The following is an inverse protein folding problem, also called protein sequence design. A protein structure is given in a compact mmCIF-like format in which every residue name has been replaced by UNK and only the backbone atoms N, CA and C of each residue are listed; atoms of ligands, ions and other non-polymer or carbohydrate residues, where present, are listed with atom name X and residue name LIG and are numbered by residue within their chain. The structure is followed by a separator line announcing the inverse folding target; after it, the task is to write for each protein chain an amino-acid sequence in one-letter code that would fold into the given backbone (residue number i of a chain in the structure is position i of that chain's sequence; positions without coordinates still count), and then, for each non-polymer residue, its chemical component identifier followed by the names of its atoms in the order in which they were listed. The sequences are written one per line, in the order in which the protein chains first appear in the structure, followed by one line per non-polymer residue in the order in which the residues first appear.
data_IF_741901759216
#
_entry.id   IF_741901759216
#
_cell.length_a   1.000
_cell.length_b   1.000
_cell.length_c   1.000
_cell.angle_alpha   90.00
_cell.angle_beta   90.00
_cell.angle_gamma   90.00
#
_symmetry.space_group_name_H-M   'P 1'
#
loop_
_entity.id
_entity.type
_entity.pdbx_description
1 polymer ?
#
# COMPACT_ATOMS: atom_id res chain seq x y z
N UNK A 1 -28.81 -2.31 28.08
CA UNK A 1 -28.07 -1.09 28.18
C UNK A 1 -27.50 -0.68 26.48
N UNK A 2 -28.19 0.16 25.61
CA UNK A 2 -27.60 1.02 24.64
C UNK A 2 -25.94 1.69 24.99
N UNK A 3 -24.98 0.86 24.44
CA UNK A 3 -23.88 1.42 24.66
C UNK A 3 -23.52 1.95 23.25
N UNK A 4 -22.84 3.61 23.09
CA UNK A 4 -22.77 4.27 21.99
C UNK A 4 -21.37 4.89 22.16
N UNK A 5 -20.47 5.02 21.28
CA UNK A 5 -19.65 6.16 21.39
C UNK A 5 -19.45 6.98 20.21
N UNK A 6 -19.42 7.95 20.50
CA UNK A 6 -18.78 9.05 19.41
C UNK A 6 -17.24 9.28 20.01
N UNK A 7 -16.62 9.76 18.33
CA UNK A 7 -15.12 10.22 18.78
C UNK A 7 -14.55 10.71 17.47
N UNK A 8 -14.24 12.25 18.02
CA UNK A 8 -13.65 13.16 17.09
C UNK A 8 -11.82 13.33 16.90
N UNK A 9 -11.83 12.79 15.72
CA UNK A 9 -9.97 13.61 15.78
C UNK A 9 -10.16 14.68 14.47
N UNK A 10 -9.02 14.84 15.09
CA UNK A 10 -8.82 16.71 14.45
C UNK A 10 -6.95 16.01 13.87
N UNK A 11 -6.73 16.84 12.82
CA UNK A 11 -5.23 16.74 12.46
C UNK A 11 -4.76 18.15 12.33
N UNK A 12 -3.83 18.78 12.75
CA UNK A 12 -3.15 20.19 12.48
C UNK A 12 -2.15 19.57 12.36
N UNK A 13 -1.01 20.31 11.12
CA UNK A 13 0.39 20.70 10.93
C UNK A 13 1.29 21.50 11.42
N UNK A 14 1.66 20.88 12.37
CA UNK A 14 2.76 21.59 13.02
C UNK A 14 3.77 22.77 12.94
N UNK A 15 3.78 22.52 11.34
CA UNK A 15 4.05 23.55 11.18
C UNK A 15 4.05 24.89 10.77
N UNK A 16 3.14 24.79 10.05
CA UNK A 16 1.92 25.98 9.51
C UNK A 16 0.63 26.25 10.44
N UNK A 17 0.58 25.69 11.44
CA UNK A 17 -0.63 25.82 12.28
C UNK A 17 -2.02 25.57 12.13
N UNK A 18 -2.42 24.76 10.55
CA UNK A 18 -3.60 24.79 10.18
C UNK A 18 -4.17 23.33 10.04
N UNK A 19 -5.03 23.43 10.48
CA UNK A 19 -6.10 22.30 10.26
C UNK A 19 -6.78 22.14 9.22
N UNK A 20 -5.85 20.59 9.11
CA UNK A 20 -5.81 19.56 8.16
C UNK A 20 -7.12 18.76 7.54
N UNK A 21 -7.75 18.33 8.89
CA UNK A 21 -9.01 17.35 8.46
C UNK A 21 -9.56 17.67 9.69
N UNK A 22 -10.90 17.40 10.20
CA UNK A 22 -11.48 17.02 11.15
C UNK A 22 -12.72 15.95 11.09
N UNK A 23 -12.56 14.92 11.70
CA UNK A 23 -13.52 13.21 11.16
C UNK A 23 -14.16 12.58 12.38
N UNK A 24 -15.14 12.66 12.20
CA UNK A 24 -16.12 12.05 13.67
C UNK A 24 -16.04 10.06 12.76
N UNK A 25 -15.96 9.60 13.83
CA UNK A 25 -16.69 8.36 14.08
C UNK A 25 -17.42 7.41 15.11
N UNK A 26 -18.22 6.94 15.00
CA UNK A 26 -19.83 6.31 15.86
C UNK A 26 -19.63 4.44 15.76
N UNK A 27 -19.70 4.23 16.72
CA UNK A 27 -19.89 3.14 17.08
C UNK A 27 -20.70 2.70 17.93
N UNK A 28 -21.67 1.49 17.83
CA UNK A 28 -22.75 1.02 18.67
C UNK A 28 -22.47 -0.35 19.16
N UNK A 29 -22.94 -0.99 20.85
CA UNK A 29 -22.58 -2.28 21.04
C UNK A 29 -23.19 -3.25 19.75
N UNK A 30 -24.25 -3.02 18.63
CA UNK A 30 -24.80 -3.78 17.59
C UNK A 30 -23.84 -3.55 16.59
N UNK A 31 -22.98 -2.89 16.49
CA UNK A 31 -21.89 -2.93 15.21
C UNK A 31 -20.98 -3.94 15.39
N UNK A 32 -20.50 -3.93 17.12
CA UNK A 32 -19.15 -5.14 16.57
C UNK A 32 -19.27 -6.82 16.58
N UNK A 33 -20.70 -6.67 16.76
CA UNK A 33 -21.24 -8.33 16.15
C UNK A 33 -20.80 -8.71 14.78
N UNK A 34 -21.16 -7.90 14.06
CA UNK A 34 -20.94 -7.57 12.83
C UNK A 34 -19.36 -7.52 12.19
N UNK A 35 -18.95 -6.46 13.00
CA UNK A 35 -17.59 -7.13 12.63
C UNK A 35 -16.67 -7.88 13.05
N UNK A 36 -16.98 -8.93 14.38
CA UNK A 36 -16.62 -10.02 14.56
C UNK A 36 -16.88 -11.40 13.16
N UNK A 37 -18.17 -11.02 12.52
CA UNK A 37 -18.64 -11.82 11.45
C UNK A 37 -18.25 -11.62 10.21
N UNK A 38 -17.71 -10.29 9.78
CA UNK A 38 -17.69 -9.75 8.58
C UNK A 38 -16.92 -8.52 8.19
N UNK A 39 -16.21 -8.85 7.09
CA UNK A 39 -15.30 -7.80 7.28
C UNK A 39 -13.75 -7.06 7.64
N UNK A 40 -14.10 -7.72 8.73
CA UNK A 40 -12.77 -7.88 10.32
C UNK A 40 -12.35 -9.22 10.68
N UNK A 41 -13.21 -10.10 10.81
CA UNK A 41 -13.20 -11.45 11.49
C UNK A 41 -12.58 -12.17 10.91
N UNK A 42 -12.01 -12.52 9.69
CA UNK A 42 -11.68 -13.47 8.64
C UNK A 42 -10.43 -13.12 7.36
N UNK A 43 -10.02 -11.75 7.73
CA UNK A 43 -8.81 -11.60 6.87
C UNK A 43 -8.09 -10.12 7.09
N UNK A 44 -8.85 -9.05 7.77
CA UNK A 44 -8.04 -7.70 8.01
C UNK A 44 -8.91 -7.52 9.54
N UNK A 45 -7.23 -6.61 9.75
CA UNK A 45 -7.56 -6.04 11.13
C UNK A 45 -8.00 -7.04 12.44
N UNK A 46 -9.27 -7.64 12.45
CA UNK A 46 -9.49 -8.20 13.56
C UNK A 46 -9.49 -9.56 13.90
N UNK A 47 -8.46 -10.49 13.52
CA UNK A 47 -8.90 -11.56 14.31
C UNK A 47 -6.94 -12.21 14.62
N UNK A 48 -6.12 -11.24 14.81
CA UNK A 48 -5.33 -11.27 15.44
C UNK A 48 -3.93 -10.43 15.97
N UNK A 49 -4.63 -8.94 16.47
CA UNK A 49 -3.32 -8.21 16.12
C UNK A 49 -3.69 -7.38 17.11
N UNK A 50 -4.35 -7.34 18.07
CA UNK A 50 -4.53 -6.28 19.44
C UNK A 50 -4.94 -7.18 20.70
N UNK A 51 -4.17 -8.11 21.11
CA UNK A 51 -4.32 -8.48 22.31
C UNK A 51 -4.34 -7.79 23.68
N UNK A 52 -5.03 -7.17 23.76
CA UNK A 52 -4.98 -5.57 24.45
C UNK A 52 -5.96 -5.19 25.61
N UNK A 53 -5.84 -5.20 26.43
CA UNK A 53 -7.34 -4.50 27.64
C UNK A 53 -8.57 -3.77 27.28
N UNK A 54 -8.75 -3.45 25.92
CA UNK A 54 -9.85 -3.17 25.66
C UNK A 54 -10.95 -4.05 24.73
N UNK A 55 -10.36 -4.72 24.48
CA UNK A 55 -11.43 -6.07 24.19
C UNK A 55 -12.12 -6.39 25.31
N UNK A 56 -11.39 -6.18 26.55
CA UNK A 56 -12.35 -7.06 28.22
C UNK A 56 -13.68 -6.53 28.52
N UNK A 57 -14.03 -5.37 28.14
CA UNK A 57 -15.40 -4.49 28.36
C UNK A 57 -16.08 -4.65 26.93
N UNK A 58 -17.25 -4.37 27.07
CA UNK A 58 -17.90 -3.44 26.26
C UNK A 58 -17.87 -2.41 25.90
N UNK A 59 -18.08 -1.37 26.94
CA UNK A 59 -17.42 -0.15 26.40
C UNK A 59 -16.13 0.19 25.84
N UNK A 60 -15.12 -0.49 26.09
CA UNK A 60 -13.96 -0.47 25.22
C UNK A 60 -14.01 -0.73 24.11
N UNK A 61 -14.26 -1.88 23.72
CA UNK A 61 -14.58 -2.13 22.26
C UNK A 61 -15.06 -1.47 21.47
N UNK A 62 -16.28 -1.07 22.15
CA UNK A 62 -17.40 0.12 21.28
C UNK A 62 -16.59 1.52 21.28
N UNK A 63 -15.95 2.25 22.04
CA UNK A 63 -14.77 3.25 21.77
C UNK A 63 -13.49 3.20 20.85
N UNK A 64 -13.02 1.41 20.65
CA UNK A 64 -11.72 1.60 19.95
C UNK A 64 -12.56 1.15 18.18
N UNK A 65 -13.65 0.77 18.26
CA UNK A 65 -14.58 0.61 17.30
C UNK A 65 -14.77 2.24 16.45
N UNK A 66 -15.13 3.06 17.15
CA UNK A 66 -15.57 4.02 17.13
C UNK A 66 -14.34 4.71 16.14
N UNK A 67 -13.16 5.01 17.25
CA UNK A 67 -11.73 5.57 17.27
C UNK A 67 -11.17 4.80 15.38
N UNK A 68 -11.54 3.38 15.09
CA UNK A 68 -10.53 2.94 14.15
C UNK A 68 -11.58 3.26 13.08
N UNK A 69 -12.52 3.68 12.96
CA UNK A 69 -13.68 4.30 12.17
C UNK A 69 -13.57 5.84 11.89
N UNK A 70 -13.55 6.36 12.97
CA UNK A 70 -12.84 7.89 12.68
C UNK A 70 -11.56 7.92 11.72
N UNK A 71 -10.37 6.87 12.21
CA UNK A 71 -9.15 7.00 11.83
C UNK A 71 -9.29 6.84 10.62
N UNK A 72 -10.09 5.43 9.83
CA UNK A 72 -10.57 5.03 8.27
C UNK A 72 -10.42 5.84 7.51
N UNK A 73 -11.72 6.83 7.94
CA UNK A 73 -12.45 8.15 7.60
C UNK A 73 -11.37 8.83 7.09
N UNK A 74 -10.90 9.48 8.12
CA UNK A 74 -9.79 10.63 7.58
C UNK A 74 -8.80 10.02 7.19
N UNK A 75 -7.83 8.62 6.74
CA UNK A 75 -7.18 8.55 6.29
C UNK A 75 -7.57 8.99 4.83
N UNK A 76 -9.23 8.28 4.62
CA UNK A 76 -9.53 8.24 2.83
C UNK A 76 -10.31 9.70 2.45
N UNK A 77 -10.20 10.62 3.56
CA UNK A 77 -10.06 12.01 3.26
C UNK A 77 -8.91 12.35 3.19
N UNK A 78 -8.25 12.38 3.77
CA UNK A 78 -6.41 12.49 3.52
C UNK A 78 -6.41 12.23 2.25
N UNK A 79 -6.65 11.41 1.20
CA UNK A 79 -6.61 10.35 -0.39
C UNK A 79 -5.49 9.79 -0.64
N UNK A 80 -5.18 8.86 1.00
CA UNK A 80 -4.18 8.43 1.34
C UNK A 80 -4.15 6.91 0.89
N UNK A 81 -5.61 6.47 0.81
CA UNK A 81 -6.16 5.52 0.39
C UNK A 81 -7.81 5.57 -0.72
N UNK A 82 -7.54 5.25 -1.86
CA UNK A 82 -9.04 5.31 -2.62
C UNK A 82 -9.26 4.07 -2.37
N UNK A 83 -10.77 3.67 -2.82
CA UNK A 83 -11.67 2.60 -3.21
C UNK A 83 -10.94 1.88 -4.42
N UNK A 84 -9.62 1.10 -4.41
CA UNK A 84 -9.33 0.69 -5.71
C UNK A 84 -8.11 0.66 -5.32
N UNK A 85 -7.11 1.79 -4.76
CA UNK A 85 -5.79 1.20 -4.11
C UNK A 85 -5.69 0.17 -3.80
N UNK A 86 -4.87 -0.83 -4.47
CA UNK A 86 -4.05 -1.94 -4.13
C UNK A 86 -3.23 -1.07 -2.94
N UNK A 87 -3.44 -1.64 -1.79
CA UNK A 87 -2.54 -0.79 -0.85
C UNK A 87 -1.25 -1.13 -1.18
N UNK A 88 -0.43 0.15 -1.02
CA UNK A 88 1.01 0.24 -1.02
C UNK A 88 1.68 -0.16 -0.91
N UNK A 89 1.80 -2.26 -0.80
CA UNK A 89 2.65 -3.01 -1.83
C UNK A 89 3.46 -2.35 -2.75
N UNK A 90 3.39 -1.42 -3.39
CA UNK A 90 4.03 -1.07 -4.27
C UNK A 90 5.21 -0.03 -3.17
N UNK A 91 5.14 -0.13 -2.06
CA UNK A 91 6.31 0.60 -1.08
C UNK A 91 7.08 -1.04 -0.33
N UNK A 92 6.97 -1.76 -1.07
CA UNK A 92 7.54 -2.83 -0.61
C UNK A 92 9.18 -2.25 -1.12
N UNK A 93 10.15 -2.19 -1.02
CA UNK A 93 11.40 -2.25 -1.64
C UNK A 93 11.16 -3.14 -2.91
N UNK A 94 10.83 -2.82 -4.41
CA UNK A 94 10.64 -3.33 -4.84
C UNK A 94 12.16 -4.02 -5.45
N UNK A 95 12.69 -5.22 -5.22
CA UNK A 95 13.79 -6.01 -5.24
C UNK A 95 14.59 -4.98 -6.81
N UNK A 96 15.58 -3.91 -6.34
CA UNK A 96 16.42 -2.89 -7.71
C UNK A 96 17.32 -4.11 -8.54
N UNK A 97 17.18 -3.84 -9.68
CA UNK A 97 18.45 -4.94 -10.61
C UNK A 97 19.30 -4.04 -11.20
N UNK A 98 20.48 -4.22 -11.12
CA UNK A 98 21.53 -4.01 -11.68
C UNK A 98 21.99 -4.64 -13.07
N UNK A 99 21.91 -3.91 -14.53
CA UNK A 99 22.58 -4.40 -15.62
C UNK A 99 23.60 -4.57 -15.14
N UNK A 100 23.82 -5.67 -15.26
CA UNK A 100 25.74 -6.10 -15.61
C UNK A 100 26.68 -6.20 -16.48
N UNK A 101 25.72 -6.04 -17.37
CA UNK A 101 26.60 -5.33 -18.75
C UNK A 101 25.53 -4.62 -19.98
N UNK A 102 25.74 -4.24 -20.99
CA UNK A 102 24.88 -3.58 -21.97
C UNK A 102 23.87 -4.23 -22.27
N UNK A 103 22.61 -3.70 -22.07
CA UNK A 103 21.15 -4.54 -22.30
C UNK A 103 20.43 -3.82 -23.39
N UNK A 104 20.06 -3.88 -23.89
CA UNK A 104 18.88 -2.83 -25.01
C UNK A 104 17.79 -3.87 -24.63
N UNK A 105 17.09 -2.10 -23.58
CA UNK A 105 15.77 -2.03 -23.43
C UNK A 105 14.75 -2.15 -24.97
N UNK A 106 13.64 -2.49 -24.91
CA UNK A 106 12.63 -2.98 -26.02
C UNK A 106 11.20 -2.59 -25.30
N UNK A 107 10.65 -2.41 -26.44
CA UNK A 107 8.95 -2.33 -26.62
C UNK A 107 8.39 -3.13 -26.32
N UNK A 108 8.65 -4.77 -26.47
CA UNK A 108 8.00 -5.96 -26.55
C UNK A 108 9.04 -7.38 -25.87
N UNK A 109 8.67 -8.14 -25.63
CA UNK A 109 9.32 -9.10 -24.91
C UNK A 109 10.05 -10.23 -26.15
N UNK A 110 10.23 -10.05 -27.59
CA UNK A 110 11.35 -10.36 -28.07
C UNK A 110 12.20 -9.79 -28.73
N UNK A 111 12.80 -10.79 -29.02
CA UNK A 111 14.27 -10.00 -29.30
C UNK A 111 14.70 -9.11 -31.06
N UNK A 112 13.99 -8.95 -32.07
CA UNK A 112 13.64 -8.50 -32.94
C UNK A 112 12.39 -7.32 -32.44
N UNK A 113 12.07 -6.80 -31.55
CA UNK A 113 11.37 -5.70 -31.33
C UNK A 113 12.64 -4.73 -31.04
N UNK A 114 11.48 -3.21 -32.07
CA UNK A 114 12.39 -1.91 -31.74
C UNK A 114 12.64 -2.13 -30.24
N UNK A 115 14.53 -1.64 -30.38
CA UNK A 115 15.10 -1.32 -28.97
C UNK A 115 14.61 0.22 -28.90
N UNK A 116 14.38 0.59 -28.06
CA UNK A 116 14.10 1.97 -27.16
C UNK A 116 15.25 2.70 -26.92
N UNK A 117 16.19 2.01 -26.35
CA UNK A 117 17.45 2.28 -25.94
C UNK A 117 18.64 1.13 -25.30
N UNK A 118 19.86 1.26 -25.12
CA UNK A 118 20.81 0.54 -24.64
C UNK A 118 20.66 1.40 -23.58
N UNK A 119 21.00 0.39 -22.56
CA UNK A 119 21.52 0.53 -20.94
C UNK A 119 22.67 0.41 -21.06
N UNK A 120 24.01 1.31 -20.24
CA UNK A 120 25.21 0.69 -19.92
C UNK A 120 25.21 -0.51 -18.68
N UNK A 121 26.27 -1.15 -18.70
CA UNK A 121 25.93 -1.73 -16.95
C UNK A 121 26.74 -0.60 -16.13
N UNK A 122 25.76 -0.89 -15.25
CA UNK A 122 25.69 -0.45 -13.77
C UNK A 122 24.11 0.41 -13.62
N UNK A 123 23.56 0.14 -14.59
CA UNK A 123 22.06 1.32 -14.56
C UNK A 123 21.08 0.52 -13.75
N UNK A 124 20.72 1.02 -12.82
CA UNK A 124 19.57 0.39 -11.64
C UNK A 124 17.74 0.54 -13.01
N UNK A 125 17.21 -0.20 -12.68
CA UNK A 125 16.39 -1.32 -13.16
C UNK A 125 15.32 -1.17 -12.04
N UNK A 126 13.49 -1.18 -12.29
CA UNK A 126 12.83 -1.06 -11.62
C UNK A 126 11.92 -2.30 -11.95
N UNK A 127 11.85 -3.59 -11.72
CA UNK A 127 11.02 -4.69 -12.35
C UNK A 127 9.46 -3.69 -12.07
N UNK A 128 8.53 -3.82 -13.18
CA UNK A 128 7.40 -3.59 -13.28
C UNK A 128 6.18 -4.91 -12.57
N UNK A 129 6.99 -5.56 -12.63
CA UNK A 129 6.25 -7.16 -12.13
C UNK A 129 5.34 -7.70 -13.58
N UNK A 130 5.48 -7.08 -14.41
CA UNK A 130 4.92 -8.23 -15.61
C UNK A 130 6.50 -9.10 -16.25
N UNK A 131 6.77 -10.29 -16.86
CA UNK A 131 7.60 -11.44 -16.54
C UNK A 131 6.99 -12.23 -18.08
N UNK A 132 7.69 -12.23 -18.87
CA UNK A 132 7.35 -13.04 -20.63
C UNK A 132 8.82 -13.92 -20.87
N UNK A 133 8.76 -15.10 -20.19
CA UNK A 133 9.69 -16.12 -19.81
C UNK A 133 11.69 -15.16 -19.54
N UNK A 134 12.48 -15.18 -20.32
CA UNK A 134 13.26 -14.52 -19.86
C UNK A 134 13.24 -12.71 -20.32
N UNK A 135 12.03 -12.64 -21.09
CA UNK A 135 11.38 -11.05 -20.94
C UNK A 135 11.31 -10.17 -19.60
N UNK A 136 11.95 -9.29 -18.65
CA UNK A 136 11.65 -8.92 -17.72
C UNK A 136 10.75 -7.58 -18.28
N UNK A 137 10.16 -6.80 -18.18
CA UNK A 137 9.42 -5.25 -18.00
C UNK A 137 9.85 -4.55 -16.73
N UNK A 138 10.90 -4.15 -17.16
CA UNK A 138 11.96 -2.72 -15.80
C UNK A 138 11.35 -1.18 -16.72
N UNK A 139 10.85 -0.59 -15.69
CA UNK A 139 11.39 0.92 -15.74
C UNK A 139 12.85 1.27 -15.71
N UNK A 140 13.57 2.74 -16.05
CA UNK A 140 15.03 2.98 -15.55
C UNK A 140 14.77 4.16 -15.20
N UNK A 141 15.87 5.15 -14.61
CA UNK A 141 15.50 5.84 -13.53
C UNK A 141 15.21 7.05 -14.27
N UNK A 142 14.85 7.20 -15.55
CA UNK A 142 14.62 8.27 -16.54
C UNK A 142 12.88 7.43 -16.69
N UNK A 143 11.98 7.01 -15.75
CA UNK A 143 10.62 6.46 -15.81
C UNK A 143 10.38 6.27 -17.14
N UNK A 144 11.38 5.50 -17.77
CA UNK A 144 11.25 4.67 -19.14
C UNK A 144 10.91 2.98 -18.86
N UNK A 145 9.88 2.71 -19.10
CA UNK A 145 9.42 1.24 -19.28
C UNK A 145 9.73 0.93 -20.70
N UNK A 146 10.15 -0.95 -20.46
CA UNK A 146 10.22 -1.38 -21.37
C UNK A 146 11.02 -2.93 -21.52
N UNK A 147 11.15 -3.70 -22.10
CA UNK A 147 11.36 -5.24 -21.93
C UNK A 147 12.80 -5.44 -21.91
N UNK A 148 13.80 -6.17 -21.30
CA UNK A 148 14.97 -6.23 -21.09
C UNK A 148 15.25 -7.65 -20.69
N UNK A 149 16.32 -8.13 -21.23
CA UNK A 149 16.65 -9.72 -21.01
C UNK A 149 17.40 -10.03 -19.47
N UNK A 150 16.66 -10.98 -18.53
CA UNK A 150 16.66 -11.04 -17.31
C UNK A 150 18.21 -11.82 -16.90
N UNK A 151 18.71 -12.42 -17.89
CA UNK A 151 20.27 -12.76 -18.11
C UNK A 151 21.16 -11.99 -17.59
N UNK A 152 21.09 -10.51 -17.91
CA UNK A 152 21.92 -9.47 -17.92
C UNK A 152 21.68 -8.78 -16.72
N UNK A 153 21.13 -9.33 -15.43
CA UNK A 153 20.71 -8.56 -14.46
C UNK A 153 20.96 -8.98 -13.42
N UNK A 154 21.40 -8.43 -12.11
CA UNK A 154 21.63 -9.21 -10.44
C UNK A 154 20.73 -8.41 -9.76
N UNK A 155 20.72 -8.62 -8.90
CA UNK A 155 19.94 -7.77 -7.44
C UNK A 155 20.74 -7.09 -6.86
N UNK A 156 20.24 -5.91 -7.17
CA UNK A 156 21.34 -4.37 -6.48
C UNK A 156 21.64 -4.83 -4.93
N UNK A 157 22.63 -4.83 -4.67
CA UNK A 157 22.89 -5.00 -3.10
C UNK A 157 22.58 -3.77 -2.19
#
# INVERSE_FOLDING_TARGET
RKSEANTVLSLTNVRTTETLAVTEGYAAKRDTSFAVGGAFGVGGIGAGAVGGGYENTDIGRIVTLAFIQAYAKMVDELGYTRPGDEGTAQAAPKKTFTAQAPVAMRVSPVASARAIRTLPAGSILYPTGNQNGLWWEVADENDNVGWVLNTKLAPSQ
#
